data_IF_118095357158
#
_entry.id   IF_118095357158
#
_cell.length_a   1.000
_cell.length_b   1.000
_cell.length_c   1.000
_cell.angle_alpha   90.00
_cell.angle_beta   90.00
_cell.angle_gamma   90.00
#
_symmetry.space_group_name_H-M   'P 1'
#
loop_
_entity.id
_entity.type
_entity.pdbx_description
1 polymer ?
#
# COMPACT_ATOMS: atom_id res chain seq x y z
N UNK A 1 15.63 29.44 5.00
CA UNK A 1 16.77 27.93 5.09
C UNK A 1 15.95 26.96 5.26
N UNK A 2 15.51 25.91 4.14
CA UNK A 2 14.60 25.33 4.30
C UNK A 2 15.44 23.81 3.56
N UNK A 3 16.71 23.65 3.51
CA UNK A 3 17.78 22.81 3.11
C UNK A 3 17.71 21.46 3.76
N UNK A 4 17.49 20.52 3.50
CA UNK A 4 18.32 19.13 4.63
C UNK A 4 19.86 19.57 4.09
N UNK A 5 20.62 18.62 5.49
CA UNK A 5 22.25 18.62 5.95
C UNK A 5 22.09 18.29 4.58
N UNK A 6 23.72 17.85 4.67
CA UNK A 6 24.55 17.11 4.32
C UNK A 6 24.23 15.81 5.02
N UNK A 7 24.29 14.73 4.38
CA UNK A 7 24.78 13.04 4.85
C UNK A 7 25.56 13.66 5.63
N UNK A 8 25.04 12.42 6.76
CA UNK A 8 25.92 12.23 8.32
C UNK A 8 26.18 11.19 8.74
N UNK A 9 27.21 10.66 8.93
CA UNK A 9 27.51 9.22 9.06
C UNK A 9 27.33 8.81 10.22
N UNK A 10 27.12 7.63 11.21
CA UNK A 10 27.00 6.66 12.55
C UNK A 10 27.61 5.62 12.58
N UNK A 11 28.06 5.63 13.01
CA UNK A 11 28.51 4.54 14.22
C UNK A 11 28.06 3.95 15.22
N UNK A 12 27.16 2.73 15.13
CA UNK A 12 26.46 2.12 16.67
C UNK A 12 27.05 0.78 16.72
N UNK A 13 27.90 0.85 17.88
CA UNK A 13 28.29 -0.68 18.60
C UNK A 13 27.38 -1.26 19.42
N UNK A 14 26.96 -2.53 18.68
CA UNK A 14 26.10 -3.37 19.04
C UNK A 14 26.84 -3.81 20.90
N UNK A 15 25.79 -3.79 21.92
CA UNK A 15 25.87 -3.93 23.65
C UNK A 15 26.83 -5.18 23.70
N UNK A 16 28.14 -5.54 24.15
CA UNK A 16 28.44 -6.63 24.15
C UNK A 16 29.38 -7.67 22.86
N UNK A 17 29.28 -6.67 21.89
CA UNK A 17 30.26 -7.31 21.07
C UNK A 17 31.12 -5.95 20.41
N UNK A 18 32.04 -6.87 19.59
CA UNK A 18 32.55 -5.76 18.75
C UNK A 18 32.63 -5.82 17.35
N UNK A 19 30.99 -5.68 17.18
CA UNK A 19 30.52 -5.70 15.78
C UNK A 19 30.07 -4.03 15.76
N UNK A 20 29.90 -3.25 14.86
CA UNK A 20 29.35 -2.18 14.59
C UNK A 20 28.59 -2.16 13.51
N UNK A 21 27.42 -1.47 13.57
CA UNK A 21 25.94 -0.94 12.60
C UNK A 21 26.49 0.45 11.98
N UNK A 22 26.74 0.67 10.66
CA UNK A 22 26.82 2.05 10.29
C UNK A 22 25.53 2.66 9.55
N UNK A 23 24.90 3.48 9.51
CA UNK A 23 23.94 4.27 8.97
C UNK A 23 24.52 5.73 8.57
N UNK A 24 23.49 6.01 7.90
CA UNK A 24 23.56 7.57 7.53
C UNK A 24 21.93 8.72 7.65
N UNK A 25 22.05 9.54 7.76
CA UNK A 25 20.91 10.35 8.02
C UNK A 25 21.47 11.74 7.56
N UNK A 26 19.90 12.95 7.88
CA UNK A 26 20.24 13.95 7.22
C UNK A 26 19.52 15.14 8.70
N UNK A 27 19.66 16.09 9.04
CA UNK A 27 18.68 16.87 9.35
C UNK A 27 17.77 18.17 8.71
N UNK A 28 16.80 18.37 9.39
CA UNK A 28 16.04 19.71 8.68
C UNK A 28 15.85 20.54 10.15
N UNK A 29 16.32 21.92 9.78
CA UNK A 29 15.66 22.56 10.86
C UNK A 29 15.06 23.31 10.48
N UNK A 30 13.68 22.68 11.39
CA UNK A 30 12.30 22.89 11.05
C UNK A 30 12.08 24.58 11.96
N UNK A 31 12.85 24.89 13.15
CA UNK A 31 12.60 26.29 13.64
C UNK A 31 13.80 26.41 14.37
N UNK A 32 14.20 27.94 14.04
CA UNK A 32 15.79 28.24 14.33
C UNK A 32 14.86 29.80 15.22
N UNK A 33 14.54 29.41 16.53
CA UNK A 33 14.57 31.13 17.19
C UNK A 33 14.63 30.63 18.29
N UNK A 34 13.42 31.13 19.57
CA UNK A 34 13.62 30.76 20.90
C UNK A 34 13.50 29.33 21.15
N UNK A 35 13.29 28.70 20.25
CA UNK A 35 13.24 27.66 20.53
C UNK A 35 13.80 26.96 19.11
N UNK A 36 14.17 26.12 19.31
CA UNK A 36 14.90 25.28 17.94
C UNK A 36 14.41 23.45 18.13
N UNK A 37 13.82 23.87 17.02
CA UNK A 37 13.48 22.17 16.20
C UNK A 37 13.96 21.70 15.37
N UNK A 38 14.83 20.39 15.32
CA UNK A 38 15.44 19.57 14.74
C UNK A 38 14.67 18.42 14.08
N UNK A 39 14.56 18.32 13.07
CA UNK A 39 13.90 17.16 12.28
C UNK A 39 14.86 16.55 12.13
N UNK A 40 15.52 14.80 12.67
CA UNK A 40 16.15 14.10 12.07
C UNK A 40 15.16 12.85 11.00
N UNK A 41 15.91 12.76 9.73
CA UNK A 41 15.26 11.60 8.61
C UNK A 41 15.87 10.51 9.33
N UNK A 42 14.94 8.95 8.58
CA UNK A 42 15.31 8.18 9.56
C UNK A 42 16.24 7.49 9.03
N UNK A 43 16.78 6.83 10.04
CA UNK A 43 18.49 6.45 10.07
C UNK A 43 18.44 5.52 8.12
N UNK A 44 19.06 5.51 7.81
CA UNK A 44 19.28 4.96 6.29
C UNK A 44 20.44 4.17 7.04
N UNK A 45 20.80 2.32 6.16
CA UNK A 45 22.00 1.60 5.97
C UNK A 45 23.06 2.44 5.58
N UNK A 46 24.28 2.50 5.77
CA UNK A 46 25.64 2.72 5.02
C UNK A 46 26.02 2.33 3.50
N UNK A 47 25.64 2.81 2.44
CA UNK A 47 25.83 2.01 1.47
C UNK A 47 26.72 1.18 1.09
N UNK A 48 28.11 1.93 1.63
CA UNK A 48 29.47 0.80 1.20
C UNK A 48 29.46 0.08 2.00
N UNK A 49 28.85 -0.13 3.30
CA UNK A 49 28.68 -1.52 4.50
C UNK A 49 27.40 -1.07 5.09
N UNK A 50 26.68 -2.17 4.55
CA UNK A 50 25.36 -2.20 5.03
C UNK A 50 25.06 -3.08 5.82
N UNK A 51 23.57 -2.94 7.11
CA UNK A 51 23.91 -4.08 8.00
C UNK A 51 23.51 -5.22 7.21
N UNK A 52 22.67 -5.05 6.04
CA UNK A 52 22.22 -6.11 5.71
C UNK A 52 21.88 -5.64 4.46
N UNK A 53 22.95 -6.62 3.20
CA UNK A 53 22.36 -6.69 1.87
C UNK A 53 21.18 -6.40 1.34
N UNK A 54 21.49 -5.22 0.54
CA UNK A 54 19.73 -4.85 -0.20
C UNK A 54 19.83 -4.56 -1.59
N UNK A 55 20.62 -4.86 -2.30
CA UNK A 55 21.34 -4.99 -3.64
C UNK A 55 21.79 -5.90 -4.33
N UNK A 56 21.83 -6.63 -5.52
CA UNK A 56 22.41 -7.39 -5.97
C UNK A 56 22.89 -7.12 -7.14
N UNK A 57 24.31 -7.38 -7.43
CA UNK A 57 25.56 -7.47 -6.50
C UNK A 57 25.51 -6.77 -5.10
N UNK A 58 26.15 -7.30 -3.96
CA UNK A 58 25.98 -6.36 -2.80
C UNK A 58 26.63 -5.22 -3.32
N UNK A 59 27.70 -5.06 -4.03
CA UNK A 59 28.69 -4.10 -4.44
C UNK A 59 28.27 -3.12 -4.55
N UNK A 60 26.53 -3.15 -5.37
CA UNK A 60 26.14 -2.21 -6.23
C UNK A 60 25.71 -1.16 -5.26
N UNK A 61 25.03 -1.07 -4.42
CA UNK A 61 25.11 -0.26 -3.34
C UNK A 61 26.12 0.84 -3.21
N UNK A 62 27.53 -0.06 -3.07
CA UNK A 62 28.58 1.22 -3.01
C UNK A 62 28.83 1.94 -3.75
N UNK A 63 28.74 1.17 -5.40
CA UNK A 63 28.85 2.06 -6.72
C UNK A 63 28.09 2.37 -6.53
N UNK A 64 26.49 2.65 -6.55
CA UNK A 64 25.45 3.91 -6.50
C UNK A 64 26.16 4.90 -5.06
N UNK A 65 26.62 5.13 -4.21
CA UNK A 65 27.48 6.06 -3.38
C UNK A 65 28.11 6.56 -4.00
N UNK A 66 29.36 6.10 -5.17
CA UNK A 66 30.33 6.64 -5.75
C UNK A 66 29.57 7.59 -6.86
N UNK A 67 28.73 7.16 -7.59
CA UNK A 67 28.46 7.76 -8.68
C UNK A 67 27.26 8.95 -8.27
N UNK A 68 26.62 8.83 -7.21
CA UNK A 68 25.81 9.81 -6.81
C UNK A 68 25.47 10.48 -4.93
N UNK A 69 27.04 10.11 -4.59
CA UNK A 69 27.23 10.35 -3.23
C UNK A 69 25.69 9.51 -2.46
N UNK A 70 25.41 9.85 -1.23
CA UNK A 70 24.66 9.35 -0.11
C UNK A 70 23.33 9.32 -0.69
N UNK A 71 22.34 8.34 -0.36
CA UNK A 71 21.06 8.32 -1.13
C UNK A 71 20.18 7.50 0.33
N UNK A 72 18.81 7.26 0.01
CA UNK A 72 17.79 6.59 1.06
C UNK A 72 18.06 5.21 0.65
N UNK A 73 18.30 4.45 1.43
CA UNK A 73 18.10 2.93 1.35
C UNK A 73 17.61 1.76 1.95
N UNK A 74 16.90 2.27 2.93
CA UNK A 74 15.22 2.03 3.44
C UNK A 74 14.31 1.67 2.63
N UNK A 75 13.56 0.75 2.63
CA UNK A 75 12.57 0.12 1.23
C UNK A 75 11.33 1.37 1.74
N UNK A 76 11.03 1.91 2.92
CA UNK A 76 10.09 2.88 2.49
C UNK A 76 10.79 4.67 2.90
N UNK A 77 10.73 4.71 1.78
CA UNK A 77 12.01 6.16 1.58
C UNK A 77 11.30 7.28 1.28
N UNK A 78 9.93 7.67 1.77
CA UNK A 78 9.15 8.66 1.74
C UNK A 78 9.02 8.64 3.54
N UNK A 79 9.02 10.02 4.10
CA UNK A 79 8.54 9.78 5.90
C UNK A 79 7.30 10.37 5.78
N UNK A 80 6.18 9.49 5.33
CA UNK A 80 4.59 9.66 5.52
C UNK A 80 4.24 9.47 7.02
N UNK A 81 5.01 8.95 8.01
CA UNK A 81 4.46 8.73 9.20
C UNK A 81 4.93 10.54 9.43
N UNK A 82 6.30 10.41 9.07
CA UNK A 82 6.52 11.80 10.15
C UNK A 82 5.23 13.06 9.88
N UNK A 83 5.14 13.10 8.16
CA UNK A 83 4.05 13.94 7.75
C UNK A 83 2.90 13.67 8.08
N UNK A 84 2.29 12.85 8.39
CA UNK A 84 0.80 11.93 9.50
C UNK A 84 0.88 12.73 10.92
N UNK A 85 2.35 12.92 11.53
CA UNK A 85 1.88 12.97 12.69
C UNK A 85 2.60 14.69 13.20
N UNK A 86 2.83 15.31 12.24
CA UNK A 86 2.81 16.67 11.99
C UNK A 86 4.44 16.89 12.38
N UNK A 87 5.50 16.29 12.42
CA UNK A 87 6.69 16.45 12.52
C UNK A 87 7.36 17.04 11.44
N UNK A 88 6.93 16.64 10.15
CA UNK A 88 7.46 17.81 8.76
C UNK A 88 6.31 18.34 7.81
N UNK A 89 6.02 19.48 7.46
CA UNK A 89 5.32 20.29 6.80
C UNK A 89 5.56 19.50 5.81
N UNK A 90 4.09 19.79 4.84
CA UNK A 90 3.83 19.31 3.90
C UNK A 90 4.55 19.57 2.16
N UNK A 91 5.06 21.10 2.54
CA UNK A 91 6.15 21.78 1.49
C UNK A 91 7.30 20.89 1.82
N UNK A 92 7.94 20.54 2.84
CA UNK A 92 9.46 19.76 3.18
C UNK A 92 8.75 18.57 2.90
N UNK A 93 7.56 17.89 2.74
CA UNK A 93 6.99 16.71 2.19
C UNK A 93 7.11 16.29 1.07
N UNK A 94 6.56 17.58 -0.16
CA UNK A 94 6.80 17.82 -1.74
C UNK A 94 8.06 17.88 -1.77
N UNK A 95 8.58 18.62 -1.38
CA UNK A 95 10.58 18.73 -1.90
C UNK A 95 11.15 17.83 -1.41
N UNK A 96 11.21 16.86 -0.84
CA UNK A 96 11.93 15.38 -0.52
C UNK A 96 11.13 14.50 -1.28
N UNK A 97 9.85 14.75 -1.65
CA UNK A 97 9.30 13.37 -3.04
C UNK A 97 10.15 13.94 -4.29
N UNK A 98 9.84 15.33 -4.61
CA UNK A 98 10.67 16.05 -6.02
C UNK A 98 12.48 15.49 -5.88
N UNK A 99 12.99 15.25 -4.87
CA UNK A 99 14.53 15.30 -4.39
C UNK A 99 14.65 13.43 -4.93
N UNK A 100 13.82 12.98 -3.99
CA UNK A 100 13.66 11.53 -4.21
C UNK A 100 13.43 10.35 -5.89
N UNK A 101 12.34 11.62 -6.45
CA UNK A 101 11.84 11.09 -7.86
C UNK A 101 13.24 11.56 -8.84
N UNK A 102 14.11 12.88 -8.63
CA UNK A 102 14.96 13.07 -9.55
C UNK A 102 15.93 12.16 -9.65
N UNK A 103 16.43 12.06 -8.43
CA UNK A 103 17.29 10.81 -7.56
C UNK A 103 17.08 9.10 -8.73
N UNK A 104 16.11 9.22 -8.35
CA UNK A 104 15.17 7.71 -9.16
C UNK A 104 15.40 7.50 -11.01
N UNK A 105 15.13 9.19 -11.49
CA UNK A 105 15.03 9.64 -12.89
C UNK A 105 16.36 9.59 -13.30
N UNK A 106 17.39 9.57 -12.65
CA UNK A 106 18.58 10.09 -12.71
C UNK A 106 19.12 8.97 -13.07
N UNK A 107 19.14 7.75 -12.13
CA UNK A 107 19.71 6.16 -11.37
C UNK A 107 19.00 5.87 -12.98
N UNK A 108 17.87 5.10 -13.27
CA UNK A 108 16.95 4.80 -14.53
C UNK A 108 17.75 5.30 -15.92
N UNK A 109 17.65 6.20 -15.76
CA UNK A 109 18.31 6.81 -17.19
C UNK A 109 20.07 6.42 -17.78
N UNK A 110 20.40 7.06 -16.71
CA UNK A 110 22.02 6.03 -16.51
C UNK A 110 22.15 4.69 -16.57
N UNK A 111 21.31 3.91 -15.92
CA UNK A 111 21.50 2.71 -16.35
C UNK A 111 20.75 2.19 -17.62
N UNK A 112 19.74 2.88 -18.37
CA UNK A 112 19.48 2.85 -19.72
C UNK A 112 20.95 3.10 -20.57
N UNK A 113 21.27 4.02 -20.53
CA UNK A 113 22.62 4.78 -21.15
C UNK A 113 23.95 3.75 -21.10
N UNK A 114 23.99 2.82 -19.83
CA UNK A 114 24.79 1.90 -19.34
C UNK A 114 25.01 0.52 -21.27
N UNK A 115 23.49 0.08 -21.29
CA UNK A 115 22.86 -1.16 -21.78
C UNK A 115 23.54 -2.04 -21.59
N UNK A 116 23.51 -2.41 -20.42
CA UNK A 116 24.01 -3.12 -19.68
C UNK A 116 22.94 -3.99 -19.10
N UNK A 117 21.91 -4.49 -20.12
CA UNK A 117 20.11 -5.17 -19.27
C UNK A 117 19.51 -5.91 -20.21
N UNK A 118 18.80 -7.06 -20.26
CA UNK A 118 18.13 -7.12 -21.27
C UNK A 118 16.46 -7.19 -20.73
N UNK A 119 16.69 -6.91 -19.27
CA UNK A 119 15.31 -6.58 -18.63
C UNK A 119 15.49 -5.63 -17.46
N UNK A 120 14.87 -4.08 -17.53
CA UNK A 120 15.14 -3.20 -16.46
C UNK A 120 13.50 -2.86 -16.02
N UNK A 121 13.26 -3.04 -14.77
CA UNK A 121 12.20 -2.73 -14.49
C UNK A 121 12.60 -1.13 -12.99
N UNK A 122 11.72 -0.59 -13.27
CA UNK A 122 12.00 0.96 -12.70
C UNK A 122 10.53 1.18 -11.65
N UNK A 123 10.63 1.18 -10.57
CA UNK A 123 9.60 1.47 -9.42
C UNK A 123 9.22 2.63 -8.78
N UNK A 124 8.06 2.98 -9.29
CA UNK A 124 7.96 4.47 -8.74
C UNK A 124 6.96 4.75 -7.60
N UNK A 125 7.37 4.95 -6.34
CA UNK A 125 6.32 5.18 -5.65
C UNK A 125 5.61 6.29 -5.24
N UNK A 126 6.42 7.12 -5.27
CA UNK A 126 6.16 9.02 -5.78
C UNK A 126 4.64 9.27 -5.90
N UNK A 127 4.02 8.71 -7.13
CA UNK A 127 2.66 8.88 -7.52
C UNK A 127 1.55 7.98 -6.24
N UNK A 128 1.53 6.99 -5.89
CA UNK A 128 1.15 6.42 -4.06
C UNK A 128 1.03 7.49 -3.23
N UNK A 129 2.11 7.42 -2.57
CA UNK A 129 2.52 8.64 -1.62
C UNK A 129 1.79 9.58 -1.41
N UNK A 130 1.78 10.50 -2.50
CA UNK A 130 1.44 11.60 -2.47
C UNK A 130 0.07 11.40 -2.20
N UNK A 131 -0.70 10.62 -3.23
CA UNK A 131 -2.07 10.67 -3.42
C UNK A 131 -2.84 10.01 -1.83
N UNK A 132 -1.64 8.97 -1.13
CA UNK A 132 -2.82 8.69 0.17
C UNK A 132 -2.18 9.82 0.99
N UNK A 133 -1.65 11.02 0.73
CA UNK A 133 -1.52 12.28 1.78
C UNK A 133 -1.79 13.06 1.09
N UNK A 134 -2.41 13.54 0.31
CA UNK A 134 -2.73 14.53 -0.69
C UNK A 134 -4.22 14.46 -0.79
N UNK A 135 -5.07 13.44 -1.01
CA UNK A 135 -6.17 13.18 -1.51
C UNK A 135 -7.15 13.97 -0.44
N UNK A 136 -7.25 14.47 0.43
CA UNK A 136 -8.25 15.33 1.30
C UNK A 136 -8.22 16.61 0.72
N UNK A 137 -7.19 16.96 -0.30
CA UNK A 137 -6.66 18.42 -0.60
C UNK A 137 -8.21 18.54 -1.58
N UNK A 138 -8.05 17.74 -2.71
CA UNK A 138 -9.03 17.46 -3.72
C UNK A 138 -10.69 16.90 -3.11
N UNK A 139 -10.54 16.16 -2.36
CA UNK A 139 -12.47 15.49 -1.76
C UNK A 139 -12.73 16.33 -0.83
N UNK A 140 -13.50 17.59 -1.20
CA UNK A 140 -14.50 18.38 -0.33
C UNK A 140 -15.28 17.79 0.69
N UNK A 141 -15.54 16.40 0.20
CA UNK A 141 -15.85 15.62 1.20
C UNK A 141 -14.96 14.95 2.24
N UNK A 142 -13.93 15.20 2.16
CA UNK A 142 -13.16 14.41 3.27
C UNK A 142 -13.41 15.11 4.56
N UNK A 143 -12.87 14.60 5.80
CA UNK A 143 -13.75 15.08 7.19
C UNK A 143 -12.86 15.83 7.35
N UNK A 144 -11.21 15.62 6.51
CA UNK A 144 -10.25 16.50 7.15
C UNK A 144 -10.33 17.94 5.93
N UNK A 145 -11.05 17.88 4.88
CA UNK A 145 -10.87 18.81 3.62
C UNK A 145 -10.80 20.49 4.55
N UNK A 146 -9.84 21.14 3.91
CA UNK A 146 -9.48 22.33 4.56
C UNK A 146 -9.36 23.06 2.98
N UNK A 147 -10.41 24.51 2.74
CA UNK A 147 -10.28 24.79 1.38
C UNK A 147 -9.08 25.89 1.49
N UNK A 148 -8.65 26.41 2.50
CA UNK A 148 -7.51 27.45 2.92
C UNK A 148 -6.36 26.48 1.89
N UNK A 149 -5.52 25.14 2.92
CA UNK A 149 -4.62 24.56 2.07
C UNK A 149 -5.07 23.60 0.90
N UNK A 150 -6.75 23.69 0.35
CA UNK A 150 -6.98 22.84 -0.99
C UNK A 150 -6.37 23.78 -2.00
N UNK A 151 -6.39 25.48 -1.70
CA UNK A 151 -5.47 26.54 -2.80
C UNK A 151 -4.04 26.08 -3.21
N UNK A 152 -3.39 25.88 -2.14
CA UNK A 152 -1.77 25.40 -1.73
C UNK A 152 -1.88 24.29 -2.39
N UNK A 153 -2.64 23.27 -2.11
CA UNK A 153 -2.25 22.05 -2.10
C UNK A 153 -3.10 21.09 -2.97
N UNK A 154 -4.21 21.30 -3.81
CA UNK A 154 -5.22 20.78 -4.33
C UNK A 154 -4.64 20.50 -5.81
N UNK A 155 -3.30 21.14 -6.21
CA UNK A 155 -2.40 21.26 -7.72
C UNK A 155 -1.52 19.87 -7.23
N UNK A 156 -1.62 18.89 -5.88
CA UNK A 156 0.29 18.81 -5.71
C UNK A 156 -0.32 16.86 -6.26
N UNK A 157 -1.06 16.66 -6.46
CA UNK A 157 -0.96 14.95 -6.92
C UNK A 157 -1.32 15.39 -8.55
N UNK A 158 -1.98 16.25 -9.37
CA UNK A 158 -1.49 16.77 -10.68
C UNK A 158 -0.51 16.70 -10.77
N UNK A 159 -0.01 17.92 -10.27
CA UNK A 159 1.82 18.01 -10.44
C UNK A 159 3.11 17.04 -9.95
N UNK A 160 2.73 16.07 -9.71
CA UNK A 160 3.18 14.71 -9.16
C UNK A 160 3.29 13.75 -10.61
N UNK A 161 2.23 13.81 -11.17
CA UNK A 161 2.07 12.96 -12.42
C UNK A 161 2.34 13.64 -13.42
N UNK A 162 2.78 15.02 -13.58
CA UNK A 162 3.33 15.78 -14.23
C UNK A 162 5.28 15.90 -14.41
N UNK A 163 5.63 15.56 -13.69
CA UNK A 163 6.83 15.19 -13.05
C UNK A 163 7.23 13.61 -13.52
N UNK A 164 5.94 12.46 -13.64
CA UNK A 164 6.12 11.04 -14.31
C UNK A 164 5.76 11.30 -15.76
N UNK A 165 4.76 12.04 -16.37
CA UNK A 165 4.78 12.41 -17.62
C UNK A 165 6.02 12.63 -18.20
N UNK A 166 7.12 13.77 -17.59
CA UNK A 166 8.11 14.58 -18.30
C UNK A 166 9.20 13.04 -18.00
N UNK A 167 9.64 12.46 -16.76
CA UNK A 167 10.15 11.50 -17.08
C UNK A 167 9.97 10.23 -18.18
N UNK A 168 8.54 9.67 -18.03
CA UNK A 168 8.01 8.94 -19.34
C UNK A 168 8.58 9.39 -20.56
N UNK A 169 8.65 10.51 -20.72
CA UNK A 169 9.27 11.10 -22.36
C UNK A 169 10.73 11.55 -22.23
N UNK A 170 11.41 11.31 -21.11
CA UNK A 170 12.76 11.10 -21.32
C UNK A 170 13.24 9.58 -21.57
N UNK A 171 12.41 8.71 -20.97
CA UNK A 171 12.78 7.52 -20.82
C UNK A 171 12.33 7.07 -22.27
N UNK A 172 11.25 7.35 -22.69
CA UNK A 172 10.36 6.90 -23.95
C UNK A 172 12.06 7.50 -25.36
N UNK A 173 12.21 8.83 -25.14
CA UNK A 173 13.56 9.15 -26.15
C UNK A 173 14.71 8.66 -26.13
N UNK A 174 14.75 7.49 -24.64
CA UNK A 174 16.14 6.78 -25.36
C UNK A 174 15.95 5.14 -26.14
N UNK A 175 14.67 4.98 -26.24
CA UNK A 175 13.95 4.14 -26.60
C UNK A 175 14.80 3.72 -28.19
N UNK A 176 14.49 3.01 -29.17
CA UNK A 176 14.90 2.15 -29.95
C UNK A 176 13.35 1.64 -30.92
N UNK A 177 13.76 1.09 -31.92
CA UNK A 177 12.14 0.65 -32.86
C UNK A 177 12.01 -0.71 -32.44
N UNK A 178 13.34 -1.93 -31.45
CA UNK A 178 13.34 -2.83 -30.37
C UNK A 178 13.13 -3.10 -29.36
N UNK A 179 12.99 -2.03 -28.84
CA UNK A 179 12.66 -1.64 -27.43
C UNK A 179 11.48 -1.90 -27.20
N UNK A 180 10.73 -2.36 -25.78
CA UNK A 180 9.49 -2.63 -25.73
C UNK A 180 9.52 -1.91 -24.13
N UNK A 181 8.96 -0.33 -24.05
CA UNK A 181 8.49 -0.02 -23.01
C UNK A 181 7.27 -0.37 -22.57
N UNK A 182 7.26 -0.87 -21.30
CA UNK A 182 5.69 -1.10 -20.35
C UNK A 182 5.66 0.26 -19.35
N UNK A 183 4.55 0.94 -19.02
CA UNK A 183 4.07 1.48 -18.18
C UNK A 183 2.96 0.67 -17.80
N UNK A 184 3.24 0.97 -16.31
CA UNK A 184 2.05 0.30 -15.46
C UNK A 184 1.62 0.50 -14.22
N UNK A 185 0.55 0.34 -13.95
CA UNK A 185 0.19 0.18 -12.28
C UNK A 185 -0.15 -0.40 -11.75
N UNK A 186 -0.13 -0.80 -10.59
CA UNK A 186 -0.66 -2.33 -9.64
C UNK A 186 -1.98 -1.95 -9.36
N UNK A 187 -2.05 -0.48 -9.43
CA UNK A 187 -4.14 -0.14 -9.00
C UNK A 187 -4.14 0.84 -9.49
N UNK A 188 -5.55 1.17 -9.27
CA UNK A 188 -5.52 2.73 -9.42
C UNK A 188 -5.91 3.61 -7.99
N UNK A 189 -6.46 4.39 -7.73
CA UNK A 189 -6.46 5.08 -6.06
C UNK A 189 -8.36 5.85 -6.22
N UNK A 190 -8.49 5.92 -5.06
CA UNK A 190 -9.45 6.76 -4.57
C UNK A 190 -9.68 7.88 -3.17
N UNK A 191 -10.95 8.08 -2.83
CA UNK A 191 -10.54 8.82 -1.29
C UNK A 191 -10.72 8.09 -0.77
N UNK A 192 -10.56 8.26 0.92
CA UNK A 192 -10.65 6.90 1.98
C UNK A 192 -11.18 8.54 3.00
N UNK A 193 -12.63 8.22 3.17
CA UNK A 193 -13.74 9.03 4.02
C UNK A 193 -13.69 8.97 5.17
N UNK A 194 -14.31 7.58 5.15
CA UNK A 194 -14.59 6.51 6.19
C UNK A 194 -14.60 5.45 6.85
N UNK A 195 -13.94 4.60 7.47
CA UNK A 195 -13.87 3.10 7.79
C UNK A 195 -15.09 2.37 8.20
N UNK A 196 -15.14 1.05 7.93
CA UNK A 196 -16.24 0.28 8.31
C UNK A 196 -15.54 -0.99 9.42
N UNK A 197 -15.88 -0.92 10.34
CA UNK A 197 -15.22 -1.91 11.64
C UNK A 197 -15.98 -3.61 10.98
N UNK A 198 -15.73 -4.63 10.20
CA UNK A 198 -15.85 -5.65 9.74
C UNK A 198 -15.80 -6.49 11.28
N UNK A 199 -14.91 -6.59 11.80
CA UNK A 199 -14.57 -7.18 12.87
C UNK A 199 -15.85 -7.17 14.36
N UNK A 200 -15.97 -5.72 14.48
CA UNK A 200 -17.39 -5.05 15.24
C UNK A 200 -18.50 -5.63 14.58
N UNK A 201 -18.63 -5.51 13.04
CA UNK A 201 -20.06 -5.72 12.23
C UNK A 201 -20.22 -7.31 12.34
N UNK A 202 -18.85 -8.64 12.45
CA UNK A 202 -19.49 -9.57 12.49
C UNK A 202 -19.81 -10.36 13.82
N UNK A 203 -19.19 -9.51 14.77
CA UNK A 203 -20.16 -9.54 15.90
C UNK A 203 -21.39 -9.05 16.45
N UNK A 204 -21.99 -7.56 15.94
CA UNK A 204 -23.30 -7.50 15.57
C UNK A 204 -24.30 -8.36 15.31
N UNK A 205 -23.62 -8.80 13.89
CA UNK A 205 -24.39 -9.98 13.70
C UNK A 205 -24.32 -11.36 14.00
N UNK A 206 -23.72 -11.28 15.25
CA UNK A 206 -23.55 -12.43 15.90
C UNK A 206 -23.10 -14.15 15.38
N UNK A 207 -21.84 -13.88 14.12
CA UNK A 207 -21.13 -14.97 13.77
C UNK A 207 -19.70 -14.47 14.04
N UNK A 208 -18.96 -13.74 14.89
CA UNK A 208 -18.18 -13.77 16.15
C UNK A 208 -18.35 -13.26 17.46
N UNK A 209 -17.68 -14.33 18.36
CA UNK A 209 -18.15 -14.08 20.04
C UNK A 209 -16.85 -13.67 20.92
N UNK A 210 -16.90 -12.87 22.08
CA UNK A 210 -16.19 -12.31 22.37
C UNK A 210 -15.85 -13.05 23.81
N UNK A 211 -15.30 -13.15 24.27
CA UNK A 211 -15.00 -13.80 25.68
C UNK A 211 -15.68 -12.95 26.73
N UNK A 212 -16.07 -14.08 27.41
CA UNK A 212 -17.16 -13.30 28.62
C UNK A 212 -18.38 -12.40 28.15
N UNK A 213 -18.65 -12.10 26.65
CA UNK A 213 -19.47 -11.29 26.51
C UNK A 213 -20.48 -11.89 25.68
N UNK A 214 -22.12 -11.66 26.12
CA UNK A 214 -23.19 -12.62 25.45
C UNK A 214 -23.75 -11.76 24.72
N UNK A 215 -24.33 -10.58 25.29
CA UNK A 215 -25.28 -9.37 24.13
C UNK A 215 -23.93 -8.85 23.01
N UNK A 216 -24.55 -9.59 21.72
CA UNK A 216 -23.98 -9.01 20.66
C UNK A 216 -23.69 -7.37 20.19
N UNK A 217 -24.79 -6.65 21.00
CA UNK A 217 -25.12 -4.89 20.75
C UNK A 217 -24.21 -4.12 21.39
N UNK A 218 -23.05 -5.05 22.77
CA UNK A 218 -22.62 -4.00 23.58
C UNK A 218 -20.93 -5.08 23.90
N UNK A 219 -20.70 -5.81 22.84
CA UNK A 219 -19.84 -6.75 22.84
C UNK A 219 -18.39 -5.91 21.87
N UNK A 220 -17.23 -5.94 22.58
CA UNK A 220 -16.43 -5.63 22.16
C UNK A 220 -14.96 -5.72 22.20
N UNK A 221 -13.86 -5.62 21.46
CA UNK A 221 -12.33 -6.09 21.85
C UNK A 221 -11.50 -5.33 21.29
N UNK A 222 -10.70 -4.57 22.04
CA UNK A 222 -9.76 -3.84 21.60
C UNK A 222 -8.34 -4.56 21.30
N UNK A 223 -8.68 -5.80 21.62
CA UNK A 223 -7.00 -6.48 21.60
C UNK A 223 -6.90 -6.91 20.09
N UNK A 224 -5.75 -6.70 19.75
CA UNK A 224 -5.02 -6.89 18.36
C UNK A 224 -4.84 -8.45 18.40
N UNK A 225 -5.01 -8.83 16.76
CA UNK A 225 -4.16 -10.21 16.51
C UNK A 225 -5.06 -11.55 17.12
N UNK A 226 -5.95 -11.23 16.87
CA UNK A 226 -7.67 -11.92 17.21
C UNK A 226 -7.48 -12.68 18.84
N UNK A 227 -7.13 -12.20 19.47
CA UNK A 227 -6.63 -12.31 20.67
C UNK A 227 -8.47 -12.02 21.78
N UNK A 228 -8.93 -12.63 22.65
CA UNK A 228 -10.01 -12.33 23.20
C UNK A 228 -11.25 -12.66 22.55
N UNK A 229 -11.02 -13.93 21.62
CA UNK A 229 -12.59 -14.02 20.72
C UNK A 229 -13.06 -15.54 21.54
N UNK A 230 -13.96 -16.18 21.65
CA UNK A 230 -14.62 -17.18 22.25
C UNK A 230 -14.60 -18.01 21.23
N UNK A 231 -13.49 -19.15 20.68
CA UNK A 231 -13.46 -19.71 19.00
C UNK A 231 -14.74 -20.50 18.97
N UNK A 232 -14.96 -21.37 20.05
CA UNK A 232 -15.93 -22.54 20.60
C UNK A 232 -17.27 -21.95 20.05
N UNK A 233 -17.68 -20.52 20.21
CA UNK A 233 -19.17 -19.64 19.75
C UNK A 233 -18.67 -18.87 17.93
N UNK A 234 -17.70 -18.98 17.46
CA UNK A 234 -17.49 -18.22 16.51
C UNK A 234 -17.20 -18.75 15.29
N UNK A 235 -17.98 -18.74 14.19
CA UNK A 235 -18.55 -18.62 13.06
C UNK A 235 -17.43 -18.43 12.25
N UNK A 236 -17.21 -16.55 11.94
CA UNK A 236 -16.21 -16.17 11.30
C UNK A 236 -15.92 -15.04 11.64
N UNK A 237 -14.33 -14.83 11.59
CA UNK A 237 -13.63 -13.55 11.97
C UNK A 237 -13.45 -13.17 10.71
N UNK A 238 -12.74 -11.77 10.93
CA UNK A 238 -11.92 -10.93 10.31
C UNK A 238 -10.42 -10.64 10.77
N UNK A 239 -9.50 -10.44 9.33
CA UNK A 239 -8.18 -10.07 9.72
C UNK A 239 -7.99 -9.65 8.53
N UNK A 240 -6.66 -8.56 8.37
CA UNK A 240 -6.06 -7.87 6.87
C UNK A 240 -7.27 -7.02 6.64
N UNK A 241 -7.31 -6.38 5.15
CA UNK A 241 -7.42 -5.69 4.54
C UNK A 241 -8.74 -5.57 3.74
N UNK A 242 -9.55 -6.24 4.41
CA UNK A 242 -11.58 -6.57 4.09
C UNK A 242 -11.37 -7.73 3.67
N UNK A 243 -10.76 -8.35 4.49
CA UNK A 243 -10.94 -10.15 4.19
C UNK A 243 -11.52 -10.99 5.72
N UNK A 244 -12.34 -11.85 5.53
CA UNK A 244 -13.28 -12.83 6.41
C UNK A 244 -13.14 -14.11 6.12
N UNK A 245 -13.00 -15.08 7.07
CA UNK A 245 -12.39 -16.54 7.12
C UNK A 245 -13.76 -16.84 7.84
N UNK A 246 -14.32 -18.18 7.44
CA UNK A 246 -15.36 -19.13 8.11
C UNK A 246 -14.27 -19.64 9.07
N UNK A 247 -14.73 -19.96 10.76
CA UNK A 247 -14.01 -20.93 11.73
C UNK A 247 -14.30 -22.25 11.07
N UNK A 248 -13.69 -22.93 9.97
CA UNK A 248 -13.77 -24.08 9.31
C UNK A 248 -13.86 -25.34 10.35
N UNK A 249 -14.34 -26.38 10.63
CA UNK A 249 -13.78 -27.51 11.08
C UNK A 249 -12.81 -28.67 9.83
N UNK A 250 -11.65 -28.49 10.71
CA UNK A 250 -10.67 -29.38 10.34
C UNK A 250 -9.90 -28.11 9.04
N UNK A 251 -10.41 -26.99 9.07
CA UNK A 251 -9.26 -26.05 8.91
C UNK A 251 -8.54 -25.31 10.24
N UNK A 252 -9.63 -24.36 10.39
CA UNK A 252 -8.99 -23.70 12.01
C UNK A 252 -8.99 -24.99 13.21
N UNK A 253 -8.31 -24.16 13.70
CA UNK A 253 -8.05 -25.40 15.65
C UNK A 253 -8.98 -26.03 15.90
N UNK A 254 -10.48 -24.83 16.39
CA UNK A 254 -11.05 -25.04 16.87
C UNK A 254 -12.51 -24.36 15.50
N UNK A 255 -12.28 -25.17 14.68
CA UNK A 255 -13.30 -25.03 13.92
C UNK A 255 -14.74 -25.29 14.32
N UNK A 256 -16.39 -24.87 14.09
CA UNK A 256 -17.19 -24.99 14.54
C UNK A 256 -18.25 -25.38 13.33
N UNK A 257 -18.10 -24.87 12.04
CA UNK A 257 -18.62 -24.79 10.94
C UNK A 257 -18.43 -25.64 10.23
N UNK A 258 -19.12 -26.79 9.81
CA UNK A 258 -19.28 -28.11 9.69
C UNK A 258 -19.18 -27.56 7.70
N UNK A 259 -18.60 -28.52 7.32
CA UNK A 259 -18.59 -28.25 5.79
C UNK A 259 -19.82 -28.34 4.79
N UNK A 260 -21.54 -28.72 5.41
CA UNK A 260 -22.44 -28.93 5.15
C UNK A 260 -23.22 -27.60 5.08
N UNK A 261 -22.31 -26.79 6.33
CA UNK A 261 -22.93 -25.31 6.92
C UNK A 261 -22.36 -24.27 5.97
N UNK A 262 -21.11 -24.54 5.54
CA UNK A 262 -20.29 -23.11 4.74
C UNK A 262 -20.89 -22.36 3.67
N UNK A 263 -21.24 -23.23 2.74
CA UNK A 263 -22.23 -22.43 1.61
C UNK A 263 -22.94 -21.80 2.29
N UNK A 264 -24.01 -22.05 3.25
CA UNK A 264 -25.29 -21.29 3.30
C UNK A 264 -24.54 -19.97 4.22
N UNK A 265 -23.75 -20.16 5.30
CA UNK A 265 -23.09 -19.02 6.12
C UNK A 265 -22.23 -18.08 5.07
N UNK A 266 -21.37 -18.78 4.40
CA UNK A 266 -21.12 -17.43 3.08
C UNK A 266 -22.10 -16.76 2.40
N UNK A 267 -23.07 -17.12 1.90
CA UNK A 267 -24.31 -16.41 1.08
C UNK A 267 -24.71 -15.60 2.30
N UNK A 268 -24.95 -15.66 3.37
CA UNK A 268 -25.27 -15.13 4.75
C UNK A 268 -24.86 -13.63 4.85
N UNK A 269 -23.53 -14.11 5.20
CA UNK A 269 -22.43 -12.81 4.93
C UNK A 269 -22.69 -12.31 4.29
N UNK A 270 -22.58 -12.59 3.22
CA UNK A 270 -22.08 -12.19 1.58
C UNK A 270 -23.19 -10.97 1.88
N UNK A 271 -24.79 -11.11 1.43
CA UNK A 271 -26.41 -10.52 1.42
C UNK A 271 -26.45 -9.88 2.44
N UNK A 272 -25.71 -10.19 3.67
CA UNK A 272 -26.16 -9.01 4.85
C UNK A 272 -25.10 -7.85 4.63
N UNK A 273 -23.77 -8.00 4.47
CA UNK A 273 -22.74 -7.35 3.75
C UNK A 273 -22.83 -6.29 2.40
N UNK A 274 -23.94 -6.88 1.91
CA UNK A 274 -24.29 -6.03 0.78
C UNK A 274 -25.47 -5.34 0.97
N UNK A 275 -26.13 -5.43 2.25
CA UNK A 275 -27.21 -4.72 2.72
C UNK A 275 -26.71 -3.90 3.49
N UNK A 276 -25.55 -3.48 4.09
CA UNK A 276 -24.76 -2.13 4.80
C UNK A 276 -24.89 -1.33 4.20
N UNK A 277 -25.27 -0.31 5.01
CA UNK A 277 -25.86 1.20 4.45
C UNK A 277 -24.56 1.99 5.83
N UNK A 278 -24.51 2.84 4.93
CA UNK A 278 -23.73 4.08 6.31
C UNK A 278 -24.73 4.92 6.77
N UNK A 279 -25.13 4.84 8.19
CA UNK A 279 -26.40 5.23 8.84
C UNK A 279 -26.57 6.89 8.75
N UNK A 280 -25.29 7.76 8.70
CA UNK A 280 -24.78 9.34 8.13
C UNK A 280 -25.73 9.41 6.72
N UNK A 281 -25.18 8.88 5.89
CA UNK A 281 -25.65 8.87 4.14
C UNK A 281 -26.43 8.15 3.45
N UNK A 282 -27.41 7.21 4.50
CA UNK A 282 -28.14 5.98 3.70
C UNK A 282 -27.52 5.11 2.28
N UNK A 283 -26.00 5.63 1.78
CA UNK A 283 -25.48 5.14 0.55
C UNK A 283 -25.23 3.92 1.23
N UNK A 284 -24.98 2.38 -0.16
CA UNK A 284 -24.25 1.43 0.58
C UNK A 284 -23.06 1.55 0.87
N UNK A 285 -22.46 0.79 1.32
CA UNK A 285 -20.80 1.33 1.60
C UNK A 285 -20.05 -0.24 0.80
N UNK A 286 -20.67 -1.41 0.62
CA UNK A 286 -20.19 -2.26 0.42
C UNK A 286 -20.30 -2.39 -1.52
N UNK A 287 -19.50 -2.55 -2.69
CA UNK A 287 -19.91 -2.77 -4.21
C UNK A 287 -19.69 -3.99 -4.39
N UNK A 288 -19.41 -5.11 -3.79
CA UNK A 288 -19.07 -6.34 -4.20
C UNK A 288 -18.11 -7.41 -2.54
N UNK A 289 -19.02 -8.69 -2.79
CA UNK A 289 -18.06 -9.32 -2.13
C UNK A 289 -17.58 -10.36 -2.79
N UNK A 290 -16.50 -11.17 -3.60
CA UNK A 290 -15.75 -12.30 -3.72
C UNK A 290 -15.44 -12.92 -2.68
N UNK A 291 -15.90 -14.40 -3.12
CA UNK A 291 -15.78 -15.56 -2.36
C UNK A 291 -14.78 -16.28 -3.07
N UNK A 292 -14.48 -17.76 -2.52
CA UNK A 292 -13.15 -18.50 -2.97
C UNK A 292 -13.53 -18.96 -4.16
N UNK A 293 -14.67 -18.99 -4.92
CA UNK A 293 -14.97 -19.57 -6.46
C UNK A 293 -14.56 -18.33 -7.24
N UNK A 294 -13.75 -17.19 -6.29
CA UNK A 294 -13.13 -15.85 -7.74
C UNK A 294 -12.02 -16.46 -7.91
N UNK A 295 -11.35 -17.52 -6.79
CA UNK A 295 -9.76 -17.45 -7.27
C UNK A 295 -9.59 -19.13 -7.33
N UNK A 296 -8.11 -19.17 -7.86
CA UNK A 296 -7.54 -20.41 -8.49
C UNK A 296 -5.82 -20.30 -7.34
N UNK A 297 -5.62 -21.43 -7.31
CA UNK A 297 -4.15 -21.88 -7.27
C UNK A 297 -3.92 -22.39 -6.03
N UNK A 298 -2.13 -22.92 -5.70
CA UNK A 298 -1.97 -23.50 -4.76
C UNK A 298 -1.98 -23.27 -3.44
N UNK A 299 -2.42 -21.87 -3.57
CA UNK A 299 -2.93 -20.95 -1.96
C UNK A 299 -4.02 -21.20 -1.86
N UNK A 300 -4.99 -21.60 -2.62
CA UNK A 300 -6.35 -21.44 -1.99
C UNK A 300 -6.98 -22.36 -0.53
N UNK A 301 -5.81 -22.65 0.00
CA UNK A 301 -5.88 -23.19 1.40
C UNK A 301 -6.25 -22.28 2.15
N UNK A 302 -5.21 -21.36 1.66
CA UNK A 302 -4.64 -19.76 2.84
C UNK A 302 -5.74 -18.27 2.38
N UNK A 303 -6.29 -18.39 1.31
CA UNK A 303 -6.88 -17.91 0.86
C UNK A 303 -8.40 -17.51 1.67
N UNK A 304 -8.80 -16.40 1.69
CA UNK A 304 -9.85 -16.13 2.34
C UNK A 304 -11.33 -16.45 1.56
N UNK A 305 -11.98 -16.47 2.84
CA UNK A 305 -13.51 -17.43 2.08
C UNK A 305 -14.47 -16.24 1.11
N UNK A 306 -14.12 -14.85 2.05
CA UNK A 306 -14.98 -13.70 1.17
C UNK A 306 -13.70 -12.16 1.46
N UNK A 307 -13.61 -11.70 0.18
CA UNK A 307 -13.02 -10.41 0.21
C UNK A 307 -14.45 -9.30 0.47
N UNK A 308 -13.69 -8.44 0.76
CA UNK A 308 -15.13 -6.94 0.92
C UNK A 308 -14.65 -6.18 -0.02
N UNK A 309 -15.25 -5.83 -1.24
CA UNK A 309 -14.89 -4.50 -2.24
C UNK A 309 -15.60 -3.56 -1.67
N UNK A 310 -15.62 -2.88 -1.56
CA UNK A 310 -15.83 -1.38 -0.63
C UNK A 310 -16.35 -0.28 -1.77
N UNK A 311 -17.01 0.15 -1.50
CA UNK A 311 -17.66 1.58 -2.83
C UNK A 311 -16.48 2.85 -2.38
N UNK A 312 -16.63 3.52 -3.29
CA UNK A 312 -16.02 4.84 -3.19
C UNK A 312 -16.08 5.60 -1.77
N UNK A 313 -15.00 6.01 -1.09
CA UNK A 313 -14.50 6.52 0.37
C UNK A 313 -14.85 5.91 1.11
N UNK A 314 -15.03 4.15 1.42
CA UNK A 314 -15.67 3.51 2.62
C UNK A 314 -13.97 2.32 2.44
N UNK A 315 -13.27 2.00 3.64
CA UNK A 315 -12.32 1.00 3.49
C UNK A 315 -12.55 0.29 4.90
N UNK A 316 -11.93 -0.76 5.06
CA UNK A 316 -12.04 -1.45 6.77
C UNK A 316 -11.06 -0.64 7.30
N UNK A 317 -11.46 -0.22 8.94
CA UNK A 317 -10.67 0.30 9.64
C UNK A 317 -9.33 -0.61 10.39
N UNK A 318 -8.16 0.27 10.37
CA UNK A 318 -6.84 -0.38 10.71
C UNK A 318 -7.00 -1.27 12.06
N UNK A 319 -8.21 -1.51 12.92
CA UNK A 319 -8.25 -2.05 14.12
C UNK A 319 -9.10 -3.15 13.69
N UNK A 320 -9.74 -3.06 12.85
CA UNK A 320 -10.28 -4.42 12.00
C UNK A 320 -9.16 -4.89 11.33
N UNK A 321 -8.63 -4.26 10.51
CA UNK A 321 -7.20 -4.75 10.22
C UNK A 321 -6.41 -5.78 10.80
N UNK A 322 -6.31 -5.74 12.01
CA UNK A 322 -5.46 -6.00 13.31
C UNK A 322 -6.44 -7.35 13.78
N UNK A 323 -7.45 -7.40 13.65
CA UNK A 323 -8.62 -8.02 14.32
C UNK A 323 -8.77 -7.87 15.56
N UNK A 324 -9.39 -6.40 15.95
CA UNK A 324 -9.94 -5.50 16.73
C UNK A 324 -11.37 -5.35 16.48
N UNK A 325 -11.98 -5.07 17.53
CA UNK A 325 -13.51 -4.89 17.41
C UNK A 325 -13.60 -3.69 18.82
N UNK A 326 -13.49 -2.33 18.55
CA UNK A 326 -13.89 -1.06 19.20
C UNK A 326 -15.46 -1.33 19.14
N UNK A 327 -16.36 -0.25 20.13
CA UNK A 327 -17.26 -0.29 20.10
C UNK A 327 -18.21 0.29 18.76
N UNK A 328 -17.22 1.38 18.37
CA UNK A 328 -17.94 1.82 17.20
C UNK A 328 -17.75 1.41 15.50
N UNK A 329 -18.77 1.22 15.24
CA UNK A 329 -18.94 0.56 13.96
C UNK A 329 -18.19 1.12 12.21
N UNK A 330 -19.12 2.42 12.63
CA UNK A 330 -18.24 2.87 11.64
C UNK A 330 -17.58 4.05 12.31
N UNK A 331 -16.20 4.74 11.48
CA UNK A 331 -15.10 5.93 11.94
C UNK A 331 -14.80 6.69 10.93
N UNK A 332 -14.86 8.25 11.25
CA UNK A 332 -14.21 9.14 9.88
C UNK A 332 -12.76 8.90 10.18
N UNK A 333 -12.14 9.59 9.02
CA UNK A 333 -10.68 9.23 8.97
C UNK A 333 -10.48 10.78 8.92
N UNK A 334 -9.59 10.42 10.06
CA UNK A 334 -9.33 11.95 10.95
C UNK A 334 -7.65 11.72 10.70
N UNK A 335 -7.47 11.02 9.39
CA UNK A 335 -5.49 11.09 9.56
C UNK A 335 -4.93 11.31 8.13
N UNK A 336 -4.13 11.90 8.12
CA UNK A 336 -3.83 12.96 6.71
C UNK A 336 -3.75 11.43 5.43
N UNK A 337 -3.75 10.25 5.85
CA UNK A 337 -3.74 8.98 4.80
C UNK A 337 -5.24 8.92 4.35
N UNK A 338 -5.72 10.12 3.54
CA UNK A 338 -6.58 10.73 3.25
C UNK A 338 -7.08 10.24 1.39
N UNK A 339 -6.39 9.80 0.82
CA UNK A 339 -6.53 8.79 -0.30
C UNK A 339 -6.29 7.05 -0.59
N UNK A 340 -6.86 5.97 -0.88
CA UNK A 340 -6.42 4.98 -0.49
C UNK A 340 -6.99 4.38 -2.00
N UNK A 341 -6.53 2.73 -2.13
CA UNK A 341 -6.60 1.91 -2.68
C UNK A 341 -7.30 0.53 -1.82
N UNK A 342 -6.91 0.37 -0.54
CA UNK A 342 -7.18 -0.77 -0.30
C UNK A 342 -8.23 -1.23 0.53
N UNK A 343 -8.90 -1.76 -0.65
CA UNK A 343 -9.88 -3.01 -0.43
C UNK A 343 -11.12 -1.50 -0.73
N UNK A 344 -10.81 -1.10 -1.33
CA UNK A 344 -11.83 -0.98 -2.35
C UNK A 344 -12.48 -1.32 -3.52
N UNK A 345 -13.56 -1.56 -4.30
CA UNK A 345 -13.41 -2.47 -5.28
C UNK A 345 -12.54 -2.42 -6.21
N UNK A 346 -12.07 -3.29 -6.96
CA UNK A 346 -11.15 -3.01 -7.90
C UNK A 346 -11.54 -1.82 -9.13
N UNK A 347 -12.73 -2.21 -9.49
CA UNK A 347 -13.65 -2.29 -10.41
C UNK A 347 -13.67 -0.37 -10.86
N UNK A 348 -13.93 0.13 -9.62
CA UNK A 348 -13.86 1.89 -9.01
C UNK A 348 -12.21 1.91 -9.19
N UNK A 349 -11.23 1.70 -9.26
CA UNK A 349 -10.15 1.85 -8.98
C UNK A 349 -8.77 1.29 -10.34
N UNK A 350 -9.32 1.43 -11.67
CA UNK A 350 -8.45 0.71 -12.55
C UNK A 350 -6.94 1.05 -12.82
N UNK A 351 -6.31 0.54 -13.00
CA UNK A 351 -4.95 0.42 -12.79
C UNK A 351 -4.18 1.29 -14.23
N UNK A 352 -3.27 1.74 -14.41
CA UNK A 352 -2.96 1.81 -16.08
C UNK A 352 -2.02 1.31 -16.48
N UNK A 353 -2.15 0.88 -18.30
CA UNK A 353 -1.84 0.25 -18.80
C UNK A 353 -0.69 0.52 -20.15
N UNK A 354 0.18 1.31 -20.34
CA UNK A 354 0.45 1.50 -21.70
C UNK A 354 1.82 0.98 -22.19
N UNK A 355 1.67 1.00 -23.75
CA UNK A 355 2.75 0.73 -24.26
C UNK A 355 3.51 0.96 -25.79
N UNK A 356 4.86 0.83 -25.57
CA UNK A 356 5.47 1.61 -27.07
C UNK A 356 4.94 1.02 -28.36
N UNK A 357 4.53 -0.05 -27.49
CA UNK A 357 4.31 -0.87 -29.12
C UNK A 357 2.55 -1.34 -29.41
N UNK A 358 2.18 -2.27 -30.46
CA UNK A 358 0.88 -2.07 -30.15
C UNK A 358 0.12 -3.60 -29.72
N UNK A 359 -0.59 -3.61 -28.76
CA UNK A 359 -1.27 -4.70 -28.00
C UNK A 359 -2.71 -4.83 -28.64
N UNK A 360 -2.75 -6.47 -28.54
CA UNK A 360 -3.35 -7.11 -29.46
C UNK A 360 -4.75 -8.04 -28.72
N UNK A 361 -4.58 -7.48 -26.91
CA UNK A 361 -6.26 -7.36 -26.31
C UNK A 361 -5.88 -6.63 -25.28
N UNK A 362 -7.35 -6.86 -24.51
CA UNK A 362 -7.46 -5.92 -23.06
C UNK A 362 -6.20 -6.25 -22.14
N UNK A 363 -5.41 -5.64 -21.67
CA UNK A 363 -4.55 -5.73 -20.72
C UNK A 363 -5.04 -6.72 -19.89
N UNK A 364 -4.40 -7.91 -18.69
CA UNK A 364 -4.50 -7.95 -17.88
C UNK A 364 -3.18 -8.04 -16.96
N UNK A 365 -2.67 -7.99 -15.45
CA UNK A 365 -1.61 -7.95 -14.78
C UNK A 365 -0.97 -8.85 -15.11
N UNK A 366 -1.44 -9.81 -14.66
CA UNK A 366 -1.26 -11.30 -14.86
C UNK A 366 -0.56 -11.37 -16.48
N UNK A 367 -0.60 -10.94 -17.65
CA UNK A 367 0.11 -11.17 -19.03
C UNK A 367 0.99 -10.40 -18.93
N UNK A 368 1.80 -9.30 -17.86
CA UNK A 368 2.83 -8.71 -17.92
C UNK A 368 4.07 -10.15 -17.53
N UNK A 369 4.03 -10.84 -17.10
CA UNK A 369 4.98 -12.14 -16.95
C UNK A 369 5.45 -12.61 -18.57
N UNK A 370 4.09 -13.41 -18.86
CA UNK A 370 3.93 -13.94 -20.40
C UNK A 370 4.97 -12.87 -21.34
N UNK A 371 4.44 -11.42 -21.56
CA UNK A 371 4.62 -10.62 -22.62
C UNK A 371 6.07 -10.49 -22.10
N UNK A 372 6.86 -10.18 -21.14
CA UNK A 372 8.30 -9.98 -20.73
C UNK A 372 9.18 -10.86 -21.78
N UNK A 373 8.56 -12.25 -20.67
CA UNK A 373 9.87 -13.23 -21.24
C UNK A 373 9.42 -13.85 -22.93
N UNK A 374 7.77 -13.95 -23.22
CA UNK A 374 8.16 -13.78 -25.26
C UNK A 374 9.22 -13.11 -25.68
N UNK A 375 8.79 -11.97 -25.46
CA UNK A 375 9.80 -10.71 -25.54
C UNK A 375 11.07 -11.08 -25.82
N UNK A 376 11.64 -11.34 -24.79
CA UNK A 376 13.20 -12.20 -24.73
C UNK A 376 13.40 -13.04 -25.26
N UNK A 377 12.95 -13.97 -25.82
CA UNK A 377 12.78 -15.25 -26.30
C UNK A 377 12.91 -15.90 -25.42
N UNK A 378 12.47 -16.16 -24.20
CA UNK A 378 11.97 -17.28 -23.20
C UNK A 378 10.96 -17.89 -23.73
N UNK A 379 10.86 -18.90 -23.60
CA UNK A 379 9.93 -19.94 -23.30
C UNK A 379 9.11 -19.97 -21.61
N UNK A 380 7.62 -19.89 -22.11
CA UNK A 380 6.77 -18.98 -20.92
C UNK A 380 7.10 -20.30 -20.48
N UNK A 381 6.43 -20.08 -18.52
CA UNK A 381 6.42 -21.55 -18.08
C UNK A 381 4.63 -21.73 -18.45
N UNK A 382 4.24 -22.86 -18.50
CA UNK A 382 3.02 -23.46 -18.76
C UNK A 382 2.36 -23.41 -17.78
N UNK A 383 2.58 -23.47 -16.10
CA UNK A 383 2.12 -22.76 -15.37
C UNK A 383 1.88 -21.46 -15.27
N UNK A 384 2.66 -20.57 -15.44
CA UNK A 384 2.59 -18.71 -15.25
C UNK A 384 1.01 -18.64 -15.95
N UNK A 385 0.60 -18.14 -15.83
CA UNK A 385 -1.05 -17.45 -16.11
C UNK A 385 -0.93 -16.15 -16.75
N UNK A 386 -1.77 -15.91 -17.93
CA UNK A 386 -2.00 -14.85 -18.46
C UNK A 386 -1.49 -15.27 -20.59
N UNK A 387 -1.28 -14.21 -20.54
CA UNK A 387 -0.79 -14.49 -22.27
C UNK A 387 -0.28 -13.32 -22.71
N UNK A 388 0.89 -13.40 -23.80
CA UNK A 388 1.71 -12.20 -24.81
C UNK A 388 0.66 -11.17 -24.90
N UNK A 389 1.32 -9.77 -24.79
CA UNK A 389 0.59 -8.77 -25.13
C UNK A 389 0.62 -8.41 -26.46
N UNK A 390 1.90 -8.01 -26.86
CA UNK A 390 2.93 -7.53 -28.15
C UNK A 390 3.91 -8.78 -29.11
#
# INVERSE_FOLDING_TARGET
QEELSPWIEWKFQLPGTDYSVFAICRFWARELGEHIYIYMTPLQYHPEIPFIPFTTPPSYSAELAKRYGYYKTIGWNYDTHALRQDVITEEFFIEDVKQTMKWHEQLILDEISKGDFDLLIGMWMATDRIAHLFWRFIDSNHPMFDESKAKLFGRVIEGTYKIMDRIVGNVLATTSGNDLLILMSDHGFTTYRRGFNLTTWLIREGDLAVEGQTDPDKAYNDKPYLQGYDWERTKAYALGLGSIYVNLEGREANGIVSSANYRELVSEIKNKLLSVKDPITDQPIIKNVYTRENYSGVSINSAPDLIVGYCEGYQTTKSSAKGSAPQQLFEDNLDKWSGDHVGTDYTLIPGLFVANKKIHSQPNIKDIGPTALSYLGIKVPEDLEGKPLV
#
